data_IF_868042063220
#
_entry.id   IF_868042063220
#
_cell.length_a   1.000
_cell.length_b   1.000
_cell.length_c   1.000
_cell.angle_alpha   90.00
_cell.angle_beta   90.00
_cell.angle_gamma   90.00
#
_symmetry.space_group_name_H-M   'P 1'
#
loop_
_entity.id
_entity.type
_entity.pdbx_description
1 polymer ?
#
# COMPACT_ATOMS: atom_id res chain seq x y z
N UNK A 1 -32.32 52.95 8.81
CA UNK A 1 -33.03 54.47 9.75
C UNK A 1 -33.87 54.83 8.26
N UNK A 2 -34.76 55.54 8.81
CA UNK A 2 -36.14 54.70 10.01
C UNK A 2 -37.54 55.35 9.33
N UNK A 3 -38.40 54.81 9.91
CA UNK A 3 -39.48 55.26 9.76
C UNK A 3 -40.91 55.40 8.70
N UNK A 4 -41.49 54.27 8.28
CA UNK A 4 -42.89 54.09 9.16
C UNK A 4 -44.00 55.33 8.95
N UNK A 5 -45.16 55.58 8.38
CA UNK A 5 -46.60 55.61 8.78
C UNK A 5 -47.22 55.36 7.36
N UNK A 6 -48.57 54.51 7.11
CA UNK A 6 -49.63 54.44 7.87
C UNK A 6 -51.18 54.55 7.22
N UNK A 7 -52.45 54.07 7.43
CA UNK A 7 -53.41 54.07 6.41
C UNK A 7 -54.20 54.00 5.65
N UNK A 8 -55.39 53.32 4.89
CA UNK A 8 -56.23 53.02 6.31
C UNK A 8 -57.17 52.37 4.96
N UNK A 9 -58.49 50.83 5.55
CA UNK A 9 -59.73 50.83 5.63
C UNK A 9 -60.20 49.81 4.11
N UNK A 10 -60.80 49.03 4.42
CA UNK A 10 -61.72 48.32 3.89
C UNK A 10 -62.73 48.79 3.15
N UNK A 11 -63.36 47.64 1.92
CA UNK A 11 -64.66 47.33 2.11
C UNK A 11 -64.93 46.21 0.92
N UNK A 12 -65.65 45.24 1.76
CA UNK A 12 -66.50 43.86 1.18
C UNK A 12 -66.91 43.85 -0.41
N UNK A 13 -67.41 42.50 -0.79
CA UNK A 13 -68.24 42.03 -1.39
C UNK A 13 -68.19 40.16 -1.97
N UNK A 14 -68.30 39.30 -0.91
CA UNK A 14 -69.76 38.36 -0.94
C UNK A 14 -69.99 37.86 -2.22
N UNK A 15 -69.90 36.35 -1.99
CA UNK A 15 -70.91 35.53 -3.12
C UNK A 15 -70.29 34.42 -3.40
N UNK A 16 -70.24 33.11 -3.63
CA UNK A 16 -71.66 32.26 -2.97
C UNK A 16 -71.23 31.04 -2.23
N UNK A 17 -71.51 29.98 -1.28
CA UNK A 17 -71.36 29.01 -0.96
C UNK A 17 -72.66 28.15 -1.07
N UNK A 18 -72.43 27.09 -1.89
CA UNK A 18 -73.69 25.53 -1.29
C UNK A 18 -72.75 24.48 -1.59
N UNK A 19 -72.46 23.74 -0.89
CA UNK A 19 -73.09 22.47 -0.26
C UNK A 19 -73.29 21.38 -1.26
N UNK A 20 -73.45 20.04 -0.72
CA UNK A 20 -72.43 18.87 -0.02
C UNK A 20 -71.65 17.43 -0.24
N UNK A 21 -71.28 17.26 0.04
CA UNK A 21 -71.18 15.14 0.04
C UNK A 21 -70.17 14.33 -0.55
N UNK A 22 -69.07 13.93 -0.46
CA UNK A 22 -69.18 12.60 -0.06
C UNK A 22 -68.55 12.00 -1.45
N UNK A 23 -67.39 11.10 -1.51
CA UNK A 23 -66.75 9.83 -1.33
C UNK A 23 -65.48 9.39 -1.58
N UNK A 24 -64.42 8.81 -0.64
CA UNK A 24 -63.47 8.65 -0.47
C UNK A 24 -62.56 8.13 -2.21
N UNK A 25 -61.72 8.87 -2.48
CA UNK A 25 -60.02 7.80 -3.04
C UNK A 25 -59.16 8.19 -2.28
N UNK A 26 -58.42 7.11 -2.08
CA UNK A 26 -57.12 7.37 -1.63
C UNK A 26 -55.94 7.41 -2.28
N UNK A 27 -55.02 7.90 -2.55
CA UNK A 27 -53.67 7.51 -3.10
C UNK A 27 -52.35 8.35 -2.18
N UNK A 28 -51.89 7.67 -1.31
CA UNK A 28 -50.62 8.36 -0.51
C UNK A 28 -49.36 8.14 -1.93
N UNK A 29 -48.81 9.06 -2.31
CA UNK A 29 -47.68 9.54 -2.96
C UNK A 29 -46.44 9.90 -1.90
N UNK A 30 -45.99 8.87 -1.15
CA UNK A 30 -44.65 9.12 -0.40
C UNK A 30 -43.52 9.41 -1.02
N UNK A 31 -43.64 10.66 -1.49
CA UNK A 31 -42.35 10.64 -2.33
C UNK A 31 -40.93 10.57 -1.37
N UNK A 32 -40.53 9.46 -1.37
CA UNK A 32 -39.00 9.13 -0.82
C UNK A 32 -38.00 9.92 -1.57
N UNK A 33 -37.04 10.52 -1.16
CA UNK A 33 -35.96 11.38 -1.46
C UNK A 33 -35.00 10.34 -1.03
N UNK A 34 -34.73 9.71 -2.18
CA UNK A 34 -33.75 8.56 -2.37
C UNK A 34 -32.56 9.15 -2.31
N UNK A 35 -31.64 9.48 -1.03
CA UNK A 35 -30.60 9.84 -0.78
C UNK A 35 -29.68 8.76 -1.19
N UNK A 36 -28.93 8.84 -2.17
CA UNK A 36 -27.94 7.64 -3.02
C UNK A 36 -27.03 8.24 -1.91
N UNK A 37 -26.65 7.15 -1.05
CA UNK A 37 -25.61 6.78 -0.22
C UNK A 37 -24.50 6.62 -1.03
N UNK A 38 -23.80 7.51 -1.78
CA UNK A 38 -22.57 7.41 -2.17
C UNK A 38 -22.07 6.65 -1.04
N UNK A 39 -21.79 5.12 -1.77
CA UNK A 39 -21.08 3.88 -0.95
C UNK A 39 -19.57 4.54 -0.85
N UNK A 40 -19.13 4.59 0.31
CA UNK A 40 -17.74 4.92 0.44
C UNK A 40 -17.17 3.36 0.08
N UNK A 41 -16.70 3.30 -1.11
CA UNK A 41 -15.50 2.04 -1.14
C UNK A 41 -14.66 1.94 0.02
N UNK A 42 -14.75 1.19 0.50
CA UNK A 42 -14.03 0.94 1.52
C UNK A 42 -11.90 1.06 0.87
N UNK A 43 -11.34 2.49 1.33
CA UNK A 43 -10.40 2.81 0.61
C UNK A 43 -9.18 2.03 0.97
N UNK A 44 -9.26 0.92 0.54
CA UNK A 44 -8.48 0.12 0.61
C UNK A 44 -6.83 0.83 -0.22
N UNK A 45 -6.29 1.32 0.21
CA UNK A 45 -5.43 2.01 -0.65
C UNK A 45 -3.93 2.79 0.28
N UNK A 46 -3.16 3.10 -0.36
CA UNK A 46 -2.01 3.71 0.61
C UNK A 46 -1.20 4.75 0.22
N UNK A 47 -0.58 6.08 0.79
CA UNK A 47 0.22 6.88 0.32
C UNK A 47 1.43 6.92 1.17
N UNK A 48 2.17 7.03 0.08
CA UNK A 48 3.65 7.20 0.05
C UNK A 48 4.67 8.19 -0.32
N UNK A 49 5.43 8.79 0.10
CA UNK A 49 5.96 10.14 -0.32
C UNK A 49 7.14 9.77 -0.40
N UNK A 50 8.14 11.23 -1.68
CA UNK A 50 9.60 10.53 -2.25
C UNK A 50 10.19 10.11 -1.28
N UNK A 51 10.54 10.95 0.33
CA UNK A 51 10.93 10.59 1.32
C UNK A 51 10.77 8.58 1.64
N UNK A 52 9.71 8.50 1.57
CA UNK A 52 9.68 7.12 2.36
C UNK A 52 10.00 6.26 1.03
N UNK A 53 9.39 6.82 -0.06
CA UNK A 53 10.60 6.24 -1.24
C UNK A 53 12.03 5.82 -1.49
N UNK A 54 12.38 6.51 -0.14
CA UNK A 54 14.04 6.39 -0.68
C UNK A 54 14.43 8.01 -1.22
N UNK A 55 13.77 8.58 -1.26
CA UNK A 55 14.23 10.29 -1.64
C UNK A 55 14.33 11.16 -0.62
N UNK A 56 15.43 11.33 0.19
CA UNK A 56 15.58 12.06 1.47
C UNK A 56 15.97 13.29 1.12
N UNK A 57 15.87 13.92 0.25
CA UNK A 57 16.29 15.21 -0.46
C UNK A 57 15.27 15.76 -1.55
N UNK A 58 14.54 16.82 -1.91
CA UNK A 58 14.78 17.04 -2.96
C UNK A 58 15.19 16.59 -4.13
N UNK A 59 14.25 16.61 -5.66
CA UNK A 59 14.92 15.98 -6.74
C UNK A 59 15.48 17.22 -7.58
N UNK A 60 16.56 18.04 -7.70
CA UNK A 60 17.02 18.76 -8.04
C UNK A 60 17.25 19.00 -9.82
N UNK A 61 16.52 19.08 -10.78
CA UNK A 61 16.32 18.83 -11.97
C UNK A 61 17.00 20.11 -13.15
N UNK A 62 17.56 19.65 -13.41
CA UNK A 62 18.80 21.24 -14.03
C UNK A 62 19.27 20.87 -15.45
N UNK A 63 19.36 21.70 -16.18
CA UNK A 63 19.77 22.01 -18.03
C UNK A 63 18.67 21.90 -18.61
N UNK A 64 18.65 21.09 -19.74
CA UNK A 64 17.71 21.35 -20.69
C UNK A 64 16.83 19.71 -20.84
N UNK A 65 17.78 18.77 -19.97
CA UNK A 65 17.09 17.77 -20.39
C UNK A 65 17.31 16.73 -18.90
N UNK A 66 17.03 16.59 -17.89
CA UNK A 66 17.01 16.54 -16.57
C UNK A 66 15.98 15.17 -15.81
N UNK A 67 16.34 14.02 -15.71
CA UNK A 67 15.35 13.29 -15.06
C UNK A 67 15.78 12.72 -13.66
N UNK A 68 14.64 12.35 -13.14
CA UNK A 68 15.25 11.91 -11.52
C UNK A 68 13.98 11.20 -11.05
N UNK A 69 14.31 9.97 -10.48
CA UNK A 69 13.20 8.55 -10.40
C UNK A 69 12.88 8.44 -8.82
N UNK A 70 12.00 7.14 -8.73
CA UNK A 70 11.86 6.60 -7.13
C UNK A 70 11.04 5.56 -7.57
N UNK A 71 11.82 4.24 -7.27
CA UNK A 71 11.07 3.20 -7.35
C UNK A 71 9.61 2.96 -6.48
N UNK A 72 8.55 2.02 -6.65
CA UNK A 72 7.62 1.72 -6.11
C UNK A 72 7.04 0.38 -6.32
N UNK A 73 6.70 -0.74 -5.59
CA UNK A 73 6.15 -1.86 -5.96
C UNK A 73 4.96 -1.99 -5.38
N UNK A 74 4.47 -2.85 -5.79
CA UNK A 74 2.86 -3.54 -5.04
C UNK A 74 3.01 -4.87 -4.76
N UNK A 75 2.11 -5.24 -3.84
CA UNK A 75 2.15 -6.62 -3.17
C UNK A 75 1.90 -7.47 -4.07
N UNK A 76 2.51 -9.04 -3.98
CA UNK A 76 1.90 -9.71 -4.74
C UNK A 76 0.00 -10.56 -4.60
N UNK A 77 -0.40 -9.55 -3.17
CA UNK A 77 -1.58 -10.24 -2.92
C UNK A 77 -2.53 -8.96 -2.82
N UNK A 78 -2.33 -8.09 -3.96
CA UNK A 78 -2.77 -6.94 -4.53
C UNK A 78 -3.22 -6.65 -5.84
N UNK A 79 -4.29 -5.99 -6.13
CA UNK A 79 -4.35 -5.30 -7.78
C UNK A 79 -4.43 -4.21 -7.46
N UNK A 80 -4.05 -3.08 -8.47
CA UNK A 80 -3.72 -1.33 -8.50
C UNK A 80 -5.31 -1.17 -9.35
N UNK A 81 -6.45 -0.64 -8.75
CA UNK A 81 -7.03 -0.12 -9.26
C UNK A 81 -7.41 1.39 -9.47
N UNK A 82 -6.51 2.05 -9.17
CA UNK A 82 -5.91 3.56 -9.56
C UNK A 82 -4.69 4.23 -8.89
N UNK A 83 -4.32 5.26 -9.24
CA UNK A 83 -3.34 5.86 -8.35
C UNK A 83 -3.07 7.25 -9.10
N UNK A 84 -2.69 7.95 -7.75
CA UNK A 84 -2.65 9.71 -8.17
C UNK A 84 -1.68 10.09 -7.72
N UNK A 85 -0.83 11.01 -8.21
CA UNK A 85 0.53 11.87 -7.69
C UNK A 85 0.01 12.80 -7.52
N UNK A 86 0.22 13.29 -6.48
CA UNK A 86 0.12 14.74 -6.14
C UNK A 86 1.54 15.30 -5.69
N UNK A 87 1.78 16.11 -6.97
CA UNK A 87 3.02 16.83 -7.78
C UNK A 87 3.59 18.15 -6.77
N UNK A 88 4.36 18.49 -5.99
CA UNK A 88 4.69 19.62 -5.25
C UNK A 88 6.31 20.03 -6.13
N UNK A 89 6.04 21.03 -6.80
CA UNK A 89 7.00 21.51 -7.53
C UNK A 89 7.41 23.47 -7.47
N UNK A 90 8.53 23.51 -7.81
CA UNK A 90 9.21 25.12 -8.57
C UNK A 90 10.35 24.86 -9.77
N UNK A 91 9.88 25.74 -10.23
CA UNK A 91 10.44 26.04 -11.49
C UNK A 91 11.20 27.59 -11.74
N UNK A 92 11.87 27.29 -12.56
CA UNK A 92 12.81 28.98 -12.83
C UNK A 92 11.65 30.26 -13.59
N UNK A 93 11.76 30.94 -13.03
CA UNK A 93 10.90 32.42 -13.63
C UNK A 93 11.55 32.76 -15.33
N UNK A 94 12.71 31.94 -15.55
CA UNK A 94 13.28 32.01 -16.60
C UNK A 94 12.81 31.05 -17.55
N UNK A 95 11.90 30.72 -17.57
CA UNK A 95 11.52 29.20 -18.48
C UNK A 95 10.88 30.01 -19.76
N UNK A 96 10.59 29.09 -20.85
CA UNK A 96 10.03 29.69 -21.91
C UNK A 96 8.56 28.56 -21.60
N UNK A 97 7.41 28.92 -21.59
CA UNK A 97 6.44 28.26 -20.97
C UNK A 97 6.03 27.04 -21.99
N UNK A 98 6.12 27.95 -23.49
CA UNK A 98 5.46 27.27 -24.79
C UNK A 98 6.74 25.93 -25.01
N UNK A 99 7.92 26.03 -24.42
CA UNK A 99 8.44 24.55 -24.53
C UNK A 99 9.31 24.14 -23.26
N UNK A 100 8.60 24.48 -22.45
CA UNK A 100 9.41 23.72 -21.12
C UNK A 100 8.07 23.02 -20.29
N UNK A 101 8.47 21.89 -20.09
CA UNK A 101 7.69 20.66 -19.34
C UNK A 101 8.20 19.85 -18.59
N UNK A 102 7.56 19.26 -17.86
CA UNK A 102 7.58 18.73 -16.56
C UNK A 102 6.73 17.25 -16.97
N UNK A 103 7.39 15.86 -17.44
CA UNK A 103 7.04 14.53 -17.79
C UNK A 103 6.76 14.05 -16.33
N UNK A 104 5.71 13.37 -15.98
CA UNK A 104 5.69 12.57 -15.16
C UNK A 104 5.39 10.94 -15.87
N UNK A 105 6.39 10.14 -15.56
CA UNK A 105 6.46 8.55 -16.40
C UNK A 105 6.27 7.70 -15.57
N UNK A 106 5.90 6.82 -15.83
CA UNK A 106 5.48 5.19 -15.26
C UNK A 106 6.31 4.02 -15.95
N UNK A 107 7.44 3.54 -15.22
CA UNK A 107 8.00 2.43 -16.48
C UNK A 107 8.34 3.24 -17.84
N UNK A 108 8.72 4.14 -17.62
CA UNK A 108 9.32 4.83 -18.99
C UNK A 108 7.93 4.98 -19.94
N UNK A 109 6.82 4.71 -19.61
CA UNK A 109 5.66 5.40 -20.40
C UNK A 109 5.01 6.67 -19.98
N UNK A 110 4.99 8.02 -20.71
CA UNK A 110 4.40 9.07 -19.99
C UNK A 110 2.83 9.04 -19.59
N UNK A 111 2.49 9.10 -18.33
CA UNK A 111 1.11 9.20 -17.80
C UNK A 111 1.33 10.43 -17.40
N UNK A 112 1.50 11.49 -17.90
CA UNK A 112 1.06 13.09 -18.10
C UNK A 112 1.96 14.51 -18.24
N UNK A 113 2.14 15.01 -18.66
CA UNK A 113 2.55 16.20 -19.06
C UNK A 113 2.56 17.47 -18.26
N UNK A 114 3.11 18.03 -17.80
CA UNK A 114 3.02 19.35 -17.14
C UNK A 114 3.59 20.79 -17.86
N UNK A 115 2.84 21.68 -18.14
CA UNK A 115 3.23 22.60 -18.99
C UNK A 115 4.11 23.52 -17.45
N UNK A 116 4.93 24.61 -17.97
CA UNK A 116 5.62 25.43 -17.00
C UNK A 116 4.72 27.24 -17.38
N UNK A 117 3.57 27.40 -16.78
CA UNK A 117 3.72 28.64 -17.39
C UNK A 117 4.42 30.11 -16.45
N UNK A 118 4.05 31.10 -16.76
CA UNK A 118 5.32 32.30 -16.11
C UNK A 118 4.69 32.59 -14.80
N UNK A 119 2.98 32.71 -15.13
CA UNK A 119 1.88 33.16 -14.04
C UNK A 119 2.75 32.36 -12.24
N UNK A 120 2.91 30.72 -12.59
CA UNK A 120 3.31 29.99 -11.32
C UNK A 120 4.89 29.97 -11.13
N UNK A 121 5.94 30.49 -11.87
CA UNK A 121 7.31 30.24 -12.05
C UNK A 121 7.68 30.70 -10.69
N UNK A 122 8.50 30.40 -9.96
CA UNK A 122 9.90 31.38 -8.98
C UNK A 122 8.72 30.52 -7.51
N UNK A 123 7.50 29.98 -7.78
CA UNK A 123 6.69 30.08 -6.95
C UNK A 123 6.37 28.49 -6.50
N UNK A 124 6.40 27.88 -4.93
CA UNK A 124 5.94 26.30 -4.70
C UNK A 124 4.17 26.26 -5.66
N UNK A 125 4.35 24.92 -6.28
CA UNK A 125 3.18 24.68 -7.47
C UNK A 125 3.04 23.40 -6.70
N UNK A 126 1.31 23.28 -6.67
CA UNK A 126 0.89 21.63 -6.32
C UNK A 126 0.04 21.51 -7.35
N UNK A 127 0.65 20.08 -7.93
CA UNK A 127 -0.68 19.09 -8.82
C UNK A 127 -1.29 18.19 -8.39
N UNK A 128 -2.26 17.66 -9.09
CA UNK A 128 -3.00 16.37 -8.94
C UNK A 128 -2.74 15.55 -9.70
N UNK A 129 -2.24 14.57 -10.55
CA UNK A 129 -2.22 14.16 -11.73
C UNK A 129 -2.50 12.71 -11.48
N UNK A 130 -4.28 12.26 -11.95
CA UNK A 130 -4.01 10.70 -11.99
C UNK A 130 -3.33 10.00 -13.06
N UNK A 131 -2.76 8.90 -12.29
CA UNK A 131 -1.99 7.54 -13.19
C UNK A 131 -2.95 6.34 -13.57
N UNK A 132 -2.92 6.55 -14.91
CA UNK A 132 -3.59 5.30 -15.23
C UNK A 132 -3.07 3.77 -14.67
N UNK A 133 -4.35 2.85 -14.04
CA UNK A 133 -3.59 2.02 -13.32
C UNK A 133 -2.88 0.80 -13.98
N UNK A 134 -3.81 0.90 -15.26
CA UNK A 134 -2.99 -0.33 -16.53
C UNK A 134 -1.42 -0.25 -16.73
N UNK A 135 -0.64 0.66 -16.19
CA UNK A 135 0.49 1.63 -15.71
C UNK A 135 1.48 0.69 -15.27
N UNK A 136 0.45 0.64 -13.83
CA UNK A 136 1.63 -0.08 -12.84
C UNK A 136 1.45 -1.65 -12.54
N UNK A 137 2.82 -1.81 -12.94
CA UNK A 137 3.01 -3.56 -12.47
C UNK A 137 3.51 -3.86 -11.19
N UNK A 138 4.23 -4.87 -10.77
CA UNK A 138 4.71 -5.04 -9.48
C UNK A 138 5.44 -4.72 -9.40
N UNK A 139 6.75 -4.30 -10.13
CA UNK A 139 8.07 -3.31 -9.67
C UNK A 139 7.84 -2.09 -10.87
N UNK A 140 7.36 -0.71 -10.20
CA UNK A 140 7.71 0.45 -11.10
C UNK A 140 9.00 1.55 -10.79
N UNK A 141 8.77 1.98 -11.47
CA UNK A 141 9.37 3.33 -11.48
C UNK A 141 8.90 4.64 -12.32
N UNK A 142 8.67 5.35 -11.15
CA UNK A 142 8.27 6.89 -11.08
C UNK A 142 9.28 7.99 -11.96
N UNK A 143 9.23 8.00 -12.66
CA UNK A 143 10.45 9.29 -13.44
C UNK A 143 9.91 11.00 -13.46
N UNK A 144 10.41 11.63 -12.91
CA UNK A 144 10.05 12.87 -12.88
C UNK A 144 11.32 13.73 -14.13
N UNK A 145 10.58 13.75 -15.35
CA UNK A 145 11.59 14.37 -16.77
C UNK A 145 11.32 16.24 -16.44
N UNK A 146 11.83 16.93 -16.51
CA UNK A 146 12.18 18.03 -16.65
C UNK A 146 12.56 18.40 -18.43
N UNK A 147 12.13 18.66 -19.07
CA UNK A 147 12.49 19.35 -20.37
C UNK A 147 12.50 21.17 -20.10
N UNK A 148 13.75 21.52 -20.30
CA UNK A 148 13.56 23.06 -19.93
C UNK A 148 14.42 23.83 -21.00
N UNK A 149 13.52 25.26 -21.48
CA UNK A 149 14.43 26.13 -22.22
C UNK A 149 13.58 27.54 -21.73
N UNK A 150 15.10 28.25 -21.79
CA UNK A 150 15.01 29.75 -21.49
C UNK A 150 15.23 30.78 -22.84
N UNK A 151 15.44 30.68 -23.76
CA UNK A 151 15.78 30.81 -25.22
C UNK A 151 15.09 30.39 -26.59
N UNK A 152 14.60 31.18 -27.50
CA UNK A 152 14.52 30.67 -29.05
C UNK A 152 15.96 30.52 -29.89
N UNK A 153 16.78 31.47 -29.06
CA UNK A 153 18.24 31.10 -29.72
C UNK A 153 18.84 29.88 -29.20
N UNK A 154 20.31 30.04 -29.82
CA UNK A 154 21.24 29.18 -29.09
C UNK A 154 21.00 29.17 -27.88
N UNK A 155 21.02 28.15 -27.12
CA UNK A 155 21.24 27.83 -25.44
C UNK A 155 22.01 27.09 -25.04
N UNK A 156 22.77 27.51 -23.98
CA UNK A 156 23.52 27.01 -23.14
C UNK A 156 22.70 25.58 -22.41
N UNK A 157 22.91 24.20 -22.75
CA UNK A 157 22.55 23.38 -21.59
C UNK A 157 22.62 23.44 -20.46
N UNK A 158 23.20 23.87 -19.50
CA UNK A 158 23.72 24.14 -18.57
C UNK A 158 23.68 25.20 -18.10
N UNK A 159 22.89 26.44 -18.39
CA UNK A 159 22.72 27.23 -18.04
C UNK A 159 22.14 27.61 -16.76
N UNK A 160 22.43 28.34 -15.77
CA UNK A 160 22.01 28.64 -14.22
C UNK A 160 20.52 28.64 -14.12
N UNK A 161 20.11 29.13 -15.49
CA UNK A 161 18.30 29.71 -15.30
C UNK A 161 17.42 28.14 -15.62
N UNK A 162 18.25 27.18 -16.39
CA UNK A 162 17.41 25.91 -16.42
C UNK A 162 17.51 25.04 -15.10
N UNK A 163 16.13 24.96 -14.69
CA UNK A 163 16.10 24.13 -13.29
C UNK A 163 14.09 24.10 -12.75
N UNK A 164 14.22 23.26 -12.50
CA UNK A 164 13.01 22.59 -11.75
C UNK A 164 13.93 21.90 -10.29
N UNK A 165 12.46 21.96 -9.18
CA UNK A 165 12.79 21.25 -7.88
C UNK A 165 11.55 20.69 -7.84
N UNK A 166 11.71 19.39 -7.69
CA UNK A 166 10.75 18.79 -6.99
C UNK A 166 10.72 18.61 -5.76
N UNK A 167 8.86 19.08 -4.72
CA UNK A 167 9.69 18.95 -3.05
C UNK A 167 9.65 17.45 -2.85
N UNK A 168 9.87 17.34 -1.13
CA UNK A 168 9.60 16.23 -0.96
C UNK A 168 8.04 15.93 -0.25
N UNK A 169 7.37 16.99 -0.67
CA UNK A 169 5.87 16.79 0.05
C UNK A 169 5.26 16.04 -1.24
N UNK A 170 5.80 15.61 -2.30
CA UNK A 170 5.24 14.75 -3.33
C UNK A 170 4.97 13.53 -2.85
N UNK A 171 3.69 13.41 -3.33
CA UNK A 171 3.18 12.11 -2.41
C UNK A 171 2.21 11.08 -3.58
N UNK A 172 2.25 9.99 -3.64
CA UNK A 172 2.08 9.02 -4.76
C UNK A 172 0.85 7.92 -3.81
N UNK A 173 -0.32 8.47 -4.13
CA UNK A 173 -1.58 7.79 -3.72
C UNK A 173 -1.84 6.45 -4.56
N UNK A 174 -2.06 5.43 -3.75
CA UNK A 174 -2.28 4.37 -4.57
C UNK A 174 -4.05 3.42 -3.86
N UNK A 175 -4.36 3.40 -4.86
CA UNK A 175 -6.10 2.76 -4.36
C UNK A 175 -5.81 1.39 -4.96
N UNK A 176 -5.32 0.29 -3.93
CA UNK A 176 -5.57 -1.35 -4.09
C UNK A 176 -6.59 -2.15 -4.04
N UNK A 177 -7.05 -3.26 -4.45
CA UNK A 177 -7.43 -4.20 -4.21
C UNK A 177 -7.37 -5.87 -4.12
N UNK A 178 -7.36 -6.05 -2.01
CA UNK A 178 -6.91 -7.64 -2.02
C UNK A 178 -7.64 -8.45 -2.74
N UNK A 179 -6.68 -9.66 -2.86
CA UNK A 179 -7.15 -10.47 -3.34
C UNK A 179 -6.48 -11.91 -2.67
N UNK A 180 -7.44 -13.37 -2.88
CA UNK A 180 -6.76 -14.26 -2.14
C UNK A 180 -6.06 -15.32 -2.70
N UNK A 181 -4.66 -15.44 -1.74
CA UNK A 181 -3.95 -16.34 -2.50
C UNK A 181 -4.29 -17.48 -2.37
N UNK A 182 -3.68 -18.54 -2.88
CA UNK A 182 -4.38 -20.07 -2.63
C UNK A 182 -3.57 -20.40 -1.64
N UNK A 183 -3.92 -21.59 -0.19
CA UNK A 183 -3.53 -22.34 0.26
C UNK A 183 -2.55 -22.54 -0.08
N UNK A 184 -1.03 -22.07 -0.10
CA UNK A 184 0.14 -23.56 -0.66
C UNK A 184 1.39 -22.94 0.09
N UNK A 185 2.42 -24.04 0.68
CA UNK A 185 3.54 -23.37 1.23
C UNK A 185 4.41 -23.05 0.46
N UNK A 186 4.16 -23.63 -0.81
CA UNK A 186 5.12 -23.35 -2.35
C UNK A 186 5.62 -21.64 -2.86
N UNK A 187 4.29 -20.99 -1.73
CA UNK A 187 4.69 -19.56 -2.10
C UNK A 187 5.78 -19.00 -0.73
N UNK A 188 5.59 -19.14 0.09
CA UNK A 188 6.33 -18.90 1.65
C UNK A 188 7.56 -18.26 0.88
N UNK A 189 7.58 -16.88 1.29
CA UNK A 189 7.10 -16.66 2.64
C UNK A 189 5.68 -15.48 2.61
N UNK A 190 5.32 -15.47 0.98
CA UNK A 190 4.21 -14.41 0.75
C UNK A 190 3.07 -15.52 1.40
N UNK A 191 1.49 -14.93 2.29
CA UNK A 191 1.94 -13.00 2.27
C UNK A 191 2.40 -12.01 3.33
N UNK A 192 2.93 -13.16 4.28
CA UNK A 192 3.92 -12.74 5.44
C UNK A 192 4.90 -11.94 5.53
N UNK A 193 5.65 -12.17 4.49
CA UNK A 193 6.81 -11.07 4.10
C UNK A 193 6.66 -10.82 2.31
N UNK A 194 6.54 -9.94 2.28
CA UNK A 194 6.99 -9.47 0.65
C UNK A 194 7.40 -8.77 0.24
N UNK A 195 9.20 -9.01 -0.52
CA UNK A 195 9.75 -7.95 -0.87
C UNK A 195 9.52 -7.13 -1.32
N UNK A 196 8.40 -6.94 -2.49
CA UNK A 196 8.14 -5.66 -3.27
C UNK A 196 7.58 -4.62 -2.04
N UNK A 197 7.33 -4.99 -1.18
CA UNK A 197 5.92 -4.20 -0.03
C UNK A 197 7.40 -3.29 0.72
N UNK A 198 7.71 -2.00 -0.13
CA UNK A 198 8.67 -1.41 1.19
C UNK A 198 8.10 -0.58 2.20
N UNK A 199 6.72 -0.83 2.62
CA UNK A 199 6.18 -0.39 4.15
C UNK A 199 7.00 -1.02 5.45
N UNK A 200 6.69 -0.58 6.50
CA UNK A 200 6.80 -1.05 7.67
C UNK A 200 6.19 -2.71 7.65
N UNK A 201 6.59 -3.50 7.83
CA UNK A 201 6.30 -4.81 8.33
C UNK A 201 5.62 -4.62 10.03
N UNK A 202 4.13 -5.41 10.36
CA UNK A 202 3.68 -5.47 11.18
C UNK A 202 2.89 -7.00 11.20
N UNK A 203 3.55 -7.49 11.92
CA UNK A 203 3.71 -9.25 11.83
C UNK A 203 3.28 -9.95 12.36
N UNK A 204 1.83 -10.09 13.07
CA UNK A 204 1.96 -10.62 14.93
C UNK A 204 2.12 -11.88 14.52
N UNK A 205 3.45 -12.73 16.01
CA UNK A 205 3.65 -13.81 15.97
C UNK A 205 3.63 -14.78 17.79
N UNK A 206 3.40 -15.38 17.87
CA UNK A 206 2.71 -16.11 19.49
C UNK A 206 4.67 -16.56 19.71
N UNK A 207 5.55 -15.38 20.43
CA UNK A 207 6.71 -16.28 20.88
C UNK A 207 7.18 -16.85 20.21
N UNK A 208 7.98 -16.42 18.75
CA UNK A 208 9.10 -16.92 18.33
C UNK A 208 10.47 -16.42 17.59
N UNK A 209 11.15 -15.70 18.37
CA UNK A 209 12.70 -14.88 18.05
C UNK A 209 13.07 -15.41 17.32
N UNK A 210 12.97 -16.84 16.52
CA UNK A 210 13.38 -17.46 15.41
C UNK A 210 12.52 -16.90 14.27
N UNK A 211 11.44 -16.87 14.02
CA UNK A 211 10.71 -16.73 13.02
C UNK A 211 10.24 -14.57 13.16
N UNK A 212 10.79 -14.30 13.60
CA UNK A 212 11.02 -12.98 13.70
C UNK A 212 12.29 -12.79 13.11
N UNK A 213 12.95 -13.29 13.03
CA UNK A 213 14.65 -13.11 12.76
C UNK A 213 14.80 -13.95 11.36
N UNK A 214 13.43 -15.43 10.68
CA UNK A 214 13.78 -14.91 9.84
C UNK A 214 12.78 -14.21 8.82
N UNK A 215 12.07 -13.52 9.07
CA UNK A 215 11.33 -12.40 8.32
C UNK A 215 12.38 -11.51 8.37
N UNK A 216 13.27 -11.34 9.74
CA UNK A 216 14.17 -9.91 9.51
C UNK A 216 15.50 -10.00 8.45
N UNK A 217 15.82 -11.55 8.61
CA UNK A 217 17.01 -11.92 7.72
C UNK A 217 16.36 -11.67 5.90
N UNK A 218 15.00 -12.06 5.69
CA UNK A 218 14.49 -11.99 4.74
C UNK A 218 14.49 -10.21 4.39
N UNK A 219 14.72 -9.23 5.01
CA UNK A 219 14.59 -7.86 4.99
C UNK A 219 16.06 -7.25 4.40
N UNK A 220 16.18 -6.91 3.12
CA UNK A 220 16.86 -5.82 2.50
C UNK A 220 16.93 -4.70 2.44
N UNK A 221 15.81 -3.97 2.75
CA UNK A 221 15.73 -2.49 3.06
C UNK A 221 14.92 -1.60 4.52
N UNK A 222 15.85 -1.07 4.61
CA UNK A 222 15.51 -0.05 6.03
C UNK A 222 14.53 0.35 6.09
N UNK A 223 13.35 -0.15 6.25
CA UNK A 223 12.03 -0.07 6.70
C UNK A 223 11.96 -1.11 8.23
N UNK A 224 10.87 -0.40 9.76
CA UNK A 224 10.92 -1.24 10.39
C UNK A 224 10.10 -2.34 10.05
N UNK A 225 10.70 -3.79 11.10
CA UNK A 225 10.03 -4.71 11.46
C UNK A 225 9.72 -4.63 13.25
N UNK A 226 8.00 -4.71 12.91
CA UNK A 226 7.69 -5.29 14.34
C UNK A 226 6.59 -6.72 14.11
N UNK A 227 7.26 -7.58 15.53
CA UNK A 227 6.27 -8.69 15.66
C UNK A 227 5.51 -8.73 16.93
N UNK A 228 4.02 -8.26 17.00
CA UNK A 228 3.67 -7.72 18.37
C UNK A 228 3.00 -9.63 18.57
N UNK A 229 3.57 -10.23 19.35
CA UNK A 229 2.84 -10.96 20.49
C UNK A 229 1.58 -11.27 20.72
N UNK A 230 0.76 -12.07 20.20
CA UNK A 230 -0.80 -12.08 20.98
C UNK A 230 -0.94 -13.34 21.75
N UNK A 231 -1.65 -13.27 22.64
CA UNK A 231 -1.51 -15.21 23.60
C UNK A 231 -3.43 -15.25 22.99
N UNK A 232 -3.63 -16.60 23.12
CA UNK A 232 -5.11 -17.17 23.18
C UNK A 232 -5.92 -16.42 22.33
N UNK A 233 -5.45 -15.73 21.20
CA UNK A 233 -6.04 -14.46 20.61
C UNK A 233 -6.03 -14.73 18.89
N UNK A 234 -7.11 -14.22 18.31
CA UNK A 234 -6.62 -14.45 16.99
C UNK A 234 -6.20 -12.93 16.40
N UNK A 235 -5.30 -11.95 15.06
CA UNK A 235 -5.56 -10.63 15.11
C UNK A 235 -7.06 -10.45 14.29
N UNK A 236 -7.35 -9.22 14.85
CA UNK A 236 -8.88 -8.89 13.68
C UNK A 236 -9.05 -9.37 12.32
N UNK A 237 -8.01 -9.03 11.68
CA UNK A 237 -7.74 -8.98 10.21
C UNK A 237 -6.21 -9.19 9.86
N UNK A 238 -5.89 -9.87 8.07
CA UNK A 238 -4.58 -9.74 7.99
C UNK A 238 -3.89 -11.22 8.19
N UNK A 239 -2.46 -10.91 8.30
CA UNK A 239 -1.52 -12.30 7.95
C UNK A 239 -1.22 -12.61 9.36
N UNK A 240 -0.87 -13.56 9.66
CA UNK A 240 -0.63 -14.02 11.04
C UNK A 240 0.29 -15.34 10.83
N UNK A 241 1.19 -15.80 11.77
CA UNK A 241 1.82 -16.93 12.14
C UNK A 241 1.29 -17.45 12.90
N UNK A 242 0.52 -18.43 13.86
CA UNK A 242 0.04 -18.79 14.22
C UNK A 242 0.89 -20.15 14.81
N UNK A 243 0.92 -20.05 16.35
CA UNK A 243 1.88 -21.68 17.15
C UNK A 243 0.81 -22.18 18.16
N UNK A 244 0.27 -23.58 17.63
CA UNK A 244 -0.61 -24.60 18.33
C UNK A 244 -0.04 -25.61 18.98
N UNK A 245 -0.28 -26.17 20.06
CA UNK A 245 0.22 -27.45 20.65
C UNK A 245 -1.03 -28.33 20.95
N UNK A 246 -0.80 -29.45 20.94
CA UNK A 246 -1.78 -30.45 21.98
C UNK A 246 -2.03 -31.80 21.12
N UNK A 247 -2.37 -32.49 21.87
CA UNK A 247 -2.34 -34.10 20.98
C UNK A 247 -3.98 -34.52 20.68
N UNK A 248 -5.24 -33.60 21.10
CA UNK A 248 -5.94 -33.06 19.91
C UNK A 248 -5.92 -32.33 19.25
N UNK A 249 -8.07 -32.16 18.98
CA UNK A 249 -8.19 -31.34 18.19
C UNK A 249 -7.56 -29.94 18.70
N UNK A 250 -7.07 -28.66 18.14
CA UNK A 250 -6.95 -27.49 18.38
C UNK A 250 -7.75 -26.68 17.98
N UNK A 251 -7.98 -25.21 18.80
CA UNK A 251 -9.16 -24.15 18.82
C UNK A 251 -8.60 -23.47 18.76
N UNK A 252 -8.56 -21.82 18.30
CA UNK A 252 -8.02 -20.72 18.90
C UNK A 252 -9.52 -19.79 18.08
N UNK A 253 -10.01 -19.26 18.54
CA UNK A 253 -11.20 -18.49 18.58
C UNK A 253 -12.22 -19.35 17.29
N UNK A 254 -11.75 -18.72 15.98
CA UNK A 254 -12.89 -19.32 15.39
C UNK A 254 -12.28 -20.18 14.24
N UNK A 255 -10.56 -20.33 14.64
CA UNK A 255 -9.50 -21.26 13.94
C UNK A 255 -10.08 -22.83 14.55
N UNK A 256 -10.06 -23.32 13.74
CA UNK A 256 -10.32 -25.05 13.75
C UNK A 256 -9.09 -25.87 13.29
N UNK A 257 -8.76 -26.59 14.09
CA UNK A 257 -7.30 -27.07 13.44
C UNK A 257 -7.87 -28.94 14.06
N UNK A 258 -7.42 -30.12 13.04
CA UNK A 258 -7.44 -31.26 13.48
C UNK A 258 -6.49 -31.84 14.37
N UNK A 259 -6.34 -32.87 15.49
CA UNK A 259 -5.18 -33.30 15.65
C UNK A 259 -4.14 -33.43 15.25
N UNK A 260 -2.99 -32.62 15.67
CA UNK A 260 -1.52 -32.76 14.91
C UNK A 260 -1.31 -33.92 15.25
N UNK A 261 -0.75 -34.60 13.67
CA UNK A 261 -0.35 -35.96 13.44
C UNK A 261 1.16 -36.20 14.16
N UNK A 262 1.80 -34.59 14.34
CA UNK A 262 3.09 -34.87 14.50
C UNK A 262 3.58 -33.20 14.26
N UNK A 263 5.11 -32.32 13.85
CA UNK A 263 5.08 -31.20 14.11
C UNK A 263 4.70 -30.81 12.34
N UNK A 264 4.00 -30.16 11.87
CA UNK A 264 3.03 -29.85 10.96
C UNK A 264 2.75 -28.46 10.57
N UNK A 265 3.50 -27.47 9.73
CA UNK A 265 2.86 -26.74 8.93
C UNK A 265 1.75 -26.50 8.14
N UNK A 266 0.77 -25.55 8.17
CA UNK A 266 -0.54 -25.38 7.63
C UNK A 266 -0.45 -24.18 7.27
N UNK A 267 -0.94 -23.99 5.91
CA UNK A 267 -1.56 -22.53 5.51
C UNK A 267 -3.16 -22.79 5.08
N UNK A 268 -3.95 -21.55 5.98
CA UNK A 268 -4.82 -21.79 5.90
C UNK A 268 -5.73 -20.37 5.46
N UNK A 269 -7.03 -19.88 5.07
CA UNK A 269 -7.75 -18.51 5.13
C UNK A 269 -8.01 -17.97 6.37
N UNK A 270 -7.77 -16.97 6.75
CA UNK A 270 -7.94 -16.26 8.09
C UNK A 270 -9.55 -16.11 7.91
N UNK A 271 -9.89 -16.67 9.38
CA UNK A 271 -11.73 -17.01 9.32
C UNK A 271 -12.34 -15.57 9.47
N UNK A 272 -12.14 -14.47 9.84
CA UNK A 272 -12.43 -13.30 9.61
C UNK A 272 -11.87 -12.26 8.57
N UNK A 273 -10.94 -12.70 7.93
CA UNK A 273 -10.79 -12.05 6.83
C UNK A 273 -10.62 -13.27 5.53
N UNK A 274 -11.44 -13.06 4.53
CA UNK A 274 -10.89 -13.78 3.39
C UNK A 274 -9.49 -13.56 2.62
N UNK A 275 -9.29 -12.65 2.66
CA UNK A 275 -7.94 -12.14 1.95
C UNK A 275 -6.58 -12.59 2.73
N UNK A 276 -6.63 -12.45 3.92
CA UNK A 276 -6.03 -12.88 5.10
C UNK A 276 -5.27 -14.16 5.05
N UNK A 277 -4.24 -14.46 5.52
CA UNK A 277 -3.51 -15.88 5.47
C UNK A 277 -3.11 -16.44 7.24
N UNK A 278 -3.01 -17.15 7.40
CA UNK A 278 -2.67 -17.66 8.81
C UNK A 278 -1.51 -19.09 8.10
N UNK A 279 -0.50 -18.92 8.35
CA UNK A 279 0.57 -20.22 8.66
C UNK A 279 0.32 -20.44 10.35
N UNK A 280 -0.70 -21.93 10.34
CA UNK A 280 -0.57 -22.25 11.56
C UNK A 280 0.75 -23.55 11.81
N UNK A 281 1.35 -23.54 12.79
CA UNK A 281 2.30 -24.31 13.54
C UNK A 281 1.75 -25.00 14.13
N UNK A 282 1.91 -26.61 14.11
CA UNK A 282 1.71 -27.65 15.11
C UNK A 282 2.19 -28.27 15.42
N UNK A 283 1.95 -28.97 16.70
CA UNK A 283 2.85 -30.34 16.88
C UNK A 283 1.84 -30.94 18.32
N UNK A 284 2.56 -31.91 18.69
CA UNK A 284 1.61 -32.78 19.75
C UNK A 284 2.41 -32.18 20.88
N UNK A 285 3.29 -31.69 21.27
CA UNK A 285 4.35 -30.67 22.42
C UNK A 285 4.86 -29.76 21.62
N UNK A 286 6.28 -29.34 22.43
CA UNK A 286 6.74 -27.90 22.38
C UNK A 286 7.53 -28.16 21.51
N UNK A 287 8.52 -29.68 21.89
CA UNK A 287 9.66 -29.87 21.06
C UNK A 287 8.96 -30.08 19.25
N UNK A 288 8.09 -31.01 18.93
CA UNK A 288 7.67 -31.00 17.65
C UNK A 288 7.07 -29.60 17.33
N UNK A 289 6.69 -28.64 17.91
CA UNK A 289 6.19 -27.27 17.75
C UNK A 289 7.46 -26.43 17.14
N UNK A 290 8.94 -26.25 17.97
CA UNK A 290 10.09 -26.22 17.65
C UNK A 290 10.51 -26.83 16.20
N UNK A 291 10.16 -28.43 16.13
CA UNK A 291 10.81 -28.79 14.76
C UNK A 291 10.39 -27.97 13.65
N UNK A 292 8.91 -27.94 13.62
CA UNK A 292 8.38 -27.25 12.91
C UNK A 292 8.98 -25.55 12.20
N UNK A 293 8.56 -24.79 13.40
CA UNK A 293 9.18 -24.19 13.08
C UNK A 293 10.92 -23.42 13.00
N UNK A 294 11.91 -24.96 13.21
CA UNK A 294 13.31 -24.74 12.55
C UNK A 294 13.24 -25.49 11.43
N UNK A 295 12.15 -25.94 11.19
CA UNK A 295 11.66 -26.31 9.47
C UNK A 295 11.67 -25.38 8.73
N UNK A 296 10.84 -24.52 8.95
CA UNK A 296 10.26 -23.00 8.12
C UNK A 296 11.50 -22.16 8.18
N UNK A 297 12.32 -22.06 9.36
CA UNK A 297 13.27 -20.96 9.29
C UNK A 297 14.16 -21.42 8.59
N UNK A 298 15.28 -22.71 9.13
CA UNK A 298 16.55 -23.24 8.28
C UNK A 298 16.29 -23.67 6.66
N UNK A 299 14.60 -23.89 5.97
CA UNK A 299 14.57 -23.64 5.08
C UNK A 299 15.22 -25.55 4.05
N UNK A 300 15.16 -25.44 3.06
CA UNK A 300 15.77 -26.80 2.56
C UNK A 300 14.98 -27.84 2.17
N UNK A 301 13.54 -27.92 2.59
CA UNK A 301 12.46 -28.64 2.41
C UNK A 301 11.14 -27.68 1.24
N UNK A 302 11.10 -28.90 -0.18
CA UNK A 302 9.94 -28.37 -0.45
C UNK A 302 8.65 -28.53 -0.16
N UNK A 303 8.36 -27.11 0.46
CA UNK A 303 6.96 -27.34 0.96
C UNK A 303 5.91 -26.79 0.07
N UNK A 304 5.15 -27.74 -0.27
CA UNK A 304 4.18 -27.75 -1.33
C UNK A 304 2.64 -28.44 -0.65
N UNK A 305 1.82 -27.51 -1.11
CA UNK A 305 -0.02 -27.99 -0.64
C UNK A 305 0.02 -26.81 0.24
N UNK A 306 -1.37 -27.13 0.97
CA UNK A 306 -1.68 -26.39 1.89
C UNK A 306 -1.41 -26.41 3.17
N UNK A 307 -0.66 -27.91 3.11
CA UNK A 307 -0.27 -28.52 4.65
C UNK A 307 1.08 -29.29 4.79
N UNK A 308 2.03 -29.22 5.19
CA UNK A 308 3.18 -30.36 4.90
C UNK A 308 3.28 -30.53 6.18
N UNK A 309 3.25 -32.20 6.96
CA UNK A 309 4.61 -32.80 7.69
C UNK A 309 5.54 -32.84 7.86
N UNK A 310 6.55 -32.41 8.97
CA UNK A 310 7.79 -32.37 9.09
C UNK A 310 8.95 -33.77 9.52
N UNK A 311 9.01 -34.07 8.60
CA UNK A 311 9.62 -35.62 9.14
C UNK A 311 11.02 -35.29 9.06
N UNK A 312 11.76 -34.74 8.57
CA UNK A 312 13.21 -34.24 8.59
C UNK A 312 13.41 -32.87 9.32
N UNK A 313 14.29 -32.40 9.90
CA UNK A 313 14.90 -30.97 9.49
C UNK A 313 16.48 -31.68 9.74
N UNK A 314 17.14 -30.52 8.62
CA UNK A 314 18.45 -30.93 8.14
C UNK A 314 18.97 -30.03 8.90
N UNK A 315 19.53 -30.01 10.44
CA UNK A 315 20.58 -28.98 11.62
C UNK A 315 21.61 -28.25 10.39
N UNK A 316 21.61 -27.29 10.32
CA UNK A 316 22.35 -26.75 9.51
C UNK A 316 24.05 -26.76 10.24
N UNK A 317 25.04 -27.32 9.78
CA UNK A 317 26.66 -27.40 10.60
C UNK A 317 26.72 -25.72 11.49
N UNK A 318 27.21 -25.73 12.64
CA UNK A 318 27.60 -24.74 13.78
C UNK A 318 28.52 -24.09 12.40
N UNK A 319 28.05 -22.87 13.16
CA UNK A 319 28.91 -21.18 12.29
C UNK A 319 30.05 -21.29 12.90
N UNK A 320 30.93 -21.31 12.09
CA UNK A 320 32.56 -21.12 12.11
C UNK A 320 32.77 -19.74 12.54
N UNK A 321 33.97 -19.06 13.30
CA UNK A 321 34.09 -17.47 13.83
C UNK A 321 34.19 -17.08 12.26
N UNK A 322 33.95 -15.88 11.78
CA UNK A 322 33.85 -15.17 10.59
C UNK A 322 32.96 -15.64 9.52
N UNK A 323 32.17 -16.66 9.61
CA UNK A 323 31.55 -16.64 8.27
C UNK A 323 30.65 -16.67 7.59
N UNK A 324 29.92 -14.86 8.19
CA UNK A 324 29.16 -14.49 8.12
C UNK A 324 28.77 -14.19 7.05
N UNK A 325 27.92 -14.45 6.13
CA UNK A 325 27.67 -14.72 4.39
C UNK A 325 27.76 -13.06 4.26
N UNK A 326 27.01 -12.53 4.77
CA UNK A 326 26.78 -10.75 4.63
C UNK A 326 28.14 -9.97 4.34
N UNK A 327 29.24 -10.65 5.08
CA UNK A 327 30.54 -9.87 5.72
C UNK A 327 31.34 -10.10 4.38
N UNK A 328 32.73 -9.42 3.94
CA UNK A 328 33.71 -10.34 2.94
C UNK A 328 34.34 -11.45 4.06
N UNK A 329 34.54 -12.33 3.34
CA UNK A 329 35.22 -13.55 4.21
C UNK A 329 36.96 -13.23 4.06
N UNK A 330 37.53 -13.69 5.37
CA UNK A 330 38.67 -13.00 5.91
C UNK A 330 39.83 -14.11 5.70
N UNK A 331 39.29 -15.47 5.36
CA UNK A 331 39.67 -16.95 4.78
C UNK A 331 40.42 -16.83 4.05
N UNK A 332 40.05 -15.80 3.18
CA UNK A 332 40.30 -16.02 1.12
C UNK A 332 40.63 -15.01 0.46
N UNK A 333 41.31 -14.82 -0.39
CA UNK A 333 41.18 -13.71 -1.49
C UNK A 333 39.97 -13.31 -1.84
N UNK A 334 39.37 -12.40 -2.21
CA UNK A 334 37.72 -12.06 -2.50
C UNK A 334 38.38 -11.00 -4.10
N UNK A 335 37.41 -11.55 -4.95
CA UNK A 335 37.80 -10.17 -6.25
C UNK A 335 37.17 -9.37 -5.75
N UNK A 336 37.63 -8.28 -5.95
CA UNK A 336 36.63 -6.96 -5.65
C UNK A 336 36.52 -6.39 -7.01
#
# INVERSE_FOLDING_TARGET
MTKRYFIGAERFAVRRSWALLACALSVLSTGGVATAAETAAANNGYSVTLKQLGRNYPMSLRGVDATDSVNFNVRADQVVTGASLTLSYSYSPALLADLSQINVMINDEVAATLPLPKEGAGKPQVQVIEIPPQMITEFNRLNLQFIGHYTMSCEDPKHSSLWARINNDTRLDIRVTPFALPNDLAILPLPFFDRRDDRDVNLPVEAAGALASWIGAAKTRSRMASFPAHFNELPAKGNALVLLKGEGPLQLGALTMPAPKGPTLTMVTHPNDPNGKLLVITGRNSAELKKAVNALVVGGQSLVGSSALIERVDMLAPRKPYDAPNWLPSDRPIKL
#
